data_IF_975851453934
#
_entry.id   IF_975851453934
#
_cell.length_a   1.000
_cell.length_b   1.000
_cell.length_c   1.000
_cell.angle_alpha   90.00
_cell.angle_beta   90.00
_cell.angle_gamma   90.00
#
_symmetry.space_group_name_H-M   'P 1'
#
loop_
_entity.id
_entity.type
_entity.pdbx_description
1 polymer ?
#
# COMPACT_ATOMS: atom_id res chain seq x y z
N UNK A 1 -7.21 13.84 -29.47
CA UNK A 1 -7.22 13.20 -27.40
C UNK A 1 -7.08 14.54 -26.73
N UNK A 2 -7.71 15.16 -26.07
CA UNK A 2 -7.51 16.29 -24.44
C UNK A 2 -6.54 15.08 -23.49
N UNK A 3 -5.71 14.81 -23.27
CA UNK A 3 -5.26 14.18 -22.01
C UNK A 3 -4.88 15.26 -21.15
N UNK A 4 -5.56 15.41 -19.81
CA UNK A 4 -4.76 16.29 -18.79
C UNK A 4 -4.44 15.68 -17.86
N UNK A 5 -3.77 16.17 -16.97
CA UNK A 5 -2.75 16.14 -15.82
C UNK A 5 -3.73 15.66 -14.71
N UNK A 6 -3.66 14.97 -13.26
CA UNK A 6 -4.47 15.12 -12.67
C UNK A 6 -3.50 15.23 -11.35
N UNK A 7 -4.33 17.26 -10.98
CA UNK A 7 -3.44 17.82 -9.86
C UNK A 7 -4.64 17.67 -8.86
N UNK A 8 -5.67 17.57 -8.65
CA UNK A 8 -6.58 17.32 -7.68
C UNK A 8 -7.35 16.71 -7.77
N UNK A 9 -8.35 16.17 -6.60
CA UNK A 9 -8.95 14.42 -6.48
C UNK A 9 -9.81 14.65 -7.41
N UNK A 10 -11.00 15.74 -7.64
CA UNK A 10 -11.62 15.60 -8.91
C UNK A 10 -11.11 15.30 -10.36
N UNK A 11 -9.90 15.27 -10.62
CA UNK A 11 -9.46 14.59 -11.47
C UNK A 11 -9.09 13.24 -11.47
N UNK A 12 -8.69 12.83 -10.52
CA UNK A 12 -8.32 11.76 -9.95
C UNK A 12 -9.17 10.63 -10.49
N UNK A 13 -10.54 11.36 -9.92
CA UNK A 13 -11.94 10.40 -10.05
C UNK A 13 -12.90 10.44 -11.49
N UNK A 14 -12.23 11.47 -12.07
CA UNK A 14 -12.37 11.51 -13.44
C UNK A 14 -11.86 10.62 -14.06
N UNK A 15 -10.47 10.37 -14.04
CA UNK A 15 -9.59 9.60 -14.59
C UNK A 15 -10.21 7.93 -14.08
N UNK A 16 -10.11 7.76 -13.37
CA UNK A 16 -10.77 6.76 -12.48
C UNK A 16 -12.48 5.98 -13.64
N UNK A 17 -12.97 6.69 -13.44
CA UNK A 17 -14.36 6.17 -13.73
C UNK A 17 -14.44 6.34 -15.83
N UNK A 18 -13.10 6.97 -16.03
CA UNK A 18 -12.73 6.78 -17.66
C UNK A 18 -12.23 5.54 -17.51
N UNK A 19 -11.18 4.98 -16.58
CA UNK A 19 -10.84 3.63 -16.86
C UNK A 19 -11.05 2.74 -16.85
N UNK A 20 -12.30 2.59 -15.96
CA UNK A 20 -13.61 1.68 -15.50
C UNK A 20 -14.44 1.58 -16.75
N UNK A 21 -14.73 2.31 -17.53
CA UNK A 21 -14.65 2.17 -18.72
C UNK A 21 -14.17 1.82 -20.09
N UNK A 22 -12.92 1.86 -19.85
CA UNK A 22 -11.84 1.37 -20.79
C UNK A 22 -11.68 0.26 -20.62
N UNK A 23 -12.20 -0.73 -19.47
CA UNK A 23 -11.24 -1.99 -18.74
C UNK A 23 -11.68 -3.05 -20.09
N UNK A 24 -10.71 -3.75 -20.14
CA UNK A 24 -10.87 -4.52 -21.52
C UNK A 24 -10.52 -4.29 -22.26
N UNK A 25 -10.07 -2.96 -22.67
CA UNK A 25 -9.99 -2.48 -24.30
C UNK A 25 -8.71 -3.20 -24.73
N UNK A 26 -8.80 -4.04 -26.26
CA UNK A 26 -7.39 -4.60 -26.44
C UNK A 26 -6.57 -3.49 -26.61
N UNK A 27 -4.99 -4.30 -26.63
CA UNK A 27 -4.26 -3.75 -26.66
C UNK A 27 -4.04 -3.29 -28.18
N UNK A 28 -3.13 -2.44 -28.61
CA UNK A 28 -2.79 -1.95 -29.98
C UNK A 28 -4.18 -1.40 -30.84
N UNK A 29 -4.93 -0.68 -29.94
CA UNK A 29 -6.38 -0.38 -29.82
C UNK A 29 -6.20 1.27 -29.45
N UNK A 30 -7.21 2.13 -30.38
CA UNK A 30 -6.86 3.93 -29.62
C UNK A 30 -7.32 3.58 -28.30
N UNK A 31 -8.39 2.81 -27.87
CA UNK A 31 -8.85 2.54 -26.89
C UNK A 31 -8.08 2.48 -25.34
N UNK A 32 -7.01 0.68 -26.13
CA UNK A 32 -5.88 0.84 -24.86
C UNK A 32 -5.18 1.41 -24.77
N UNK A 33 -4.71 2.08 -25.89
CA UNK A 33 -3.67 3.67 -25.92
C UNK A 33 -3.67 4.31 -25.04
N UNK A 34 -5.33 4.51 -24.96
CA UNK A 34 -5.88 5.48 -24.13
C UNK A 34 -6.09 4.94 -22.53
N UNK A 35 -6.34 3.88 -22.68
CA UNK A 35 -6.31 3.15 -21.19
C UNK A 35 -4.50 3.72 -20.50
N UNK A 36 -3.48 2.83 -21.26
CA UNK A 36 -2.47 3.04 -20.74
C UNK A 36 -1.97 4.14 -19.59
N UNK A 37 -2.40 5.21 -21.16
CA UNK A 37 -2.00 6.35 -20.82
C UNK A 37 -2.58 7.02 -19.40
N UNK A 38 -4.14 6.24 -19.21
CA UNK A 38 -4.70 7.01 -17.76
C UNK A 38 -3.85 6.55 -16.72
N UNK A 39 -3.92 5.06 -16.88
CA UNK A 39 -3.00 4.31 -16.02
C UNK A 39 -1.72 4.51 -15.24
N UNK A 40 -0.80 5.17 -16.13
CA UNK A 40 -0.06 5.93 -15.98
C UNK A 40 0.51 7.13 -14.84
N UNK A 41 -1.12 7.83 -15.16
CA UNK A 41 -1.48 9.32 -14.34
C UNK A 41 -1.56 9.20 -13.42
N UNK A 42 -2.79 7.63 -13.30
CA UNK A 42 -3.10 7.40 -11.71
C UNK A 42 -2.13 7.12 -10.81
N UNK A 43 -1.13 6.19 -11.41
CA UNK A 43 -0.30 5.69 -10.95
C UNK A 43 1.05 6.73 -10.00
N UNK A 44 1.07 7.52 -11.28
CA UNK A 44 1.72 8.64 -10.57
C UNK A 44 0.91 9.58 -9.36
N UNK A 45 -0.33 9.55 -9.48
CA UNK A 45 -0.79 10.57 -8.80
C UNK A 45 -0.73 9.79 -7.27
N UNK A 46 -1.28 8.84 -7.30
CA UNK A 46 -1.14 7.38 -6.27
C UNK A 46 0.27 7.78 -5.52
N UNK A 47 1.15 7.28 -6.44
CA UNK A 47 2.23 7.21 -5.70
C UNK A 47 2.94 8.77 -5.17
N UNK A 48 2.50 10.17 -5.00
CA UNK A 48 2.56 10.98 -4.51
C UNK A 48 1.52 11.29 -3.56
N UNK A 49 0.38 10.81 -3.45
CA UNK A 49 -0.52 11.20 -2.55
C UNK A 49 -1.26 10.41 -1.61
N UNK A 50 -0.85 9.04 -1.91
CA UNK A 50 -1.53 7.84 -1.51
C UNK A 50 -0.05 6.63 -1.31
N UNK A 51 1.05 7.61 -0.80
CA UNK A 51 2.25 6.34 -0.68
C UNK A 51 1.81 5.17 0.51
N UNK A 52 1.78 4.02 -0.26
CA UNK A 52 1.82 2.98 0.51
C UNK A 52 2.75 3.16 1.72
N UNK A 53 3.08 3.56 3.00
CA UNK A 53 3.60 3.50 3.77
C UNK A 53 3.93 2.45 4.22
N UNK A 54 4.92 2.07 4.73
CA UNK A 54 5.58 0.79 5.09
C UNK A 54 4.54 0.41 6.26
N UNK A 55 3.91 -0.89 6.76
CA UNK A 55 3.38 -1.14 7.52
C UNK A 55 3.66 -1.36 9.15
N UNK A 56 3.22 -0.32 10.18
CA UNK A 56 3.72 -0.37 11.28
C UNK A 56 5.18 -1.55 11.40
N UNK A 57 6.01 -1.41 11.88
CA UNK A 57 6.77 -2.76 12.39
C UNK A 57 6.40 -3.77 13.33
N UNK A 58 5.55 -3.16 14.15
CA UNK A 58 4.63 -4.33 15.41
C UNK A 58 3.80 -4.65 14.92
N UNK A 59 3.11 -4.28 13.76
CA UNK A 59 1.56 -4.61 13.19
C UNK A 59 2.42 -5.99 11.89
N UNK A 60 3.44 -5.89 11.53
CA UNK A 60 4.02 -6.07 10.72
C UNK A 60 4.22 -7.95 11.42
N UNK A 61 4.92 -7.72 12.34
CA UNK A 61 5.69 -9.18 13.42
C UNK A 61 3.98 -9.13 13.92
N UNK A 62 2.92 -8.62 14.18
CA UNK A 62 1.70 -9.48 14.76
C UNK A 62 1.18 -10.36 13.76
N UNK A 63 1.16 -9.42 12.16
CA UNK A 63 0.61 -10.33 11.05
C UNK A 63 1.40 -11.97 10.62
N UNK A 64 2.53 -11.74 10.90
CA UNK A 64 3.75 -12.79 10.71
C UNK A 64 3.25 -13.83 11.73
N UNK A 65 3.02 -13.24 13.19
CA UNK A 65 3.07 -13.96 13.71
C UNK A 65 1.23 -14.95 13.67
N UNK A 66 0.47 -14.06 12.84
CA UNK A 66 -0.94 -14.67 13.02
C UNK A 66 -0.83 -15.74 12.10
N UNK A 67 -0.21 -15.02 10.64
CA UNK A 67 -0.03 -16.55 9.29
C UNK A 67 0.56 -17.39 9.85
N UNK A 68 1.25 -17.25 10.60
CA UNK A 68 2.52 -18.77 11.05
C UNK A 68 1.83 -19.58 12.11
N UNK A 69 1.04 -18.95 12.93
CA UNK A 69 0.46 -19.52 14.24
C UNK A 69 1.10 -19.19 15.30
N UNK A 70 2.07 -18.33 15.37
CA UNK A 70 3.46 -18.00 16.76
C UNK A 70 2.51 -17.59 17.54
N UNK A 71 3.37 -17.59 18.91
CA UNK A 71 2.71 -16.77 20.03
C UNK A 71 3.71 -16.26 20.64
N UNK A 72 3.48 -15.45 21.60
CA UNK A 72 4.64 -14.75 21.70
C UNK A 72 5.70 -15.18 22.43
N UNK A 73 5.35 -16.42 23.32
CA UNK A 73 6.51 -17.04 23.86
C UNK A 73 7.80 -17.48 22.64
N UNK A 74 7.23 -17.80 21.32
CA UNK A 74 8.37 -18.22 20.20
C UNK A 74 9.25 -16.50 19.72
N UNK A 75 8.66 -15.61 20.39
CA UNK A 75 9.82 -14.54 20.12
C UNK A 75 10.69 -14.58 20.74
N UNK A 76 10.60 -15.51 22.24
CA UNK A 76 12.02 -15.22 23.17
C UNK A 76 12.90 -15.62 22.47
N UNK A 77 13.78 -16.47 21.89
CA UNK A 77 14.83 -16.78 21.33
C UNK A 77 15.51 -15.78 20.35
N UNK A 78 14.69 -14.72 19.79
CA UNK A 78 15.39 -13.59 19.21
C UNK A 78 15.06 -12.20 19.99
N UNK A 79 14.19 -11.97 20.64
CA UNK A 79 14.03 -10.73 21.04
C UNK A 79 14.68 -10.62 22.55
N UNK A 80 14.45 -12.00 23.30
CA UNK A 80 14.92 -12.02 24.97
C UNK A 80 13.40 -12.45 25.65
N UNK A 81 13.53 -12.46 26.91
CA UNK A 81 12.66 -12.64 27.82
C UNK A 81 11.26 -11.62 27.44
N UNK A 82 10.16 -12.54 27.98
CA UNK A 82 8.40 -12.19 28.21
C UNK A 82 8.20 -10.92 28.29
N UNK A 83 8.93 -9.92 28.84
CA UNK A 83 9.00 -8.94 28.97
C UNK A 83 9.31 -8.31 28.16
N UNK A 84 10.69 -8.69 27.47
CA UNK A 84 10.98 -7.86 26.45
C UNK A 84 9.79 -7.94 25.20
N UNK A 85 9.87 -9.05 25.17
CA UNK A 85 8.42 -9.49 23.73
C UNK A 85 7.57 -8.37 23.88
N UNK A 86 7.03 -8.25 24.98
CA UNK A 86 5.41 -7.78 25.27
C UNK A 86 6.11 -6.12 25.90
N UNK A 87 7.24 -5.33 25.83
CA UNK A 87 7.28 -4.03 25.23
C UNK A 87 7.79 -3.93 23.94
N UNK A 88 8.46 -4.28 23.14
CA UNK A 88 8.23 -4.53 21.62
C UNK A 88 7.23 -4.65 21.25
N UNK A 89 5.68 -5.42 21.48
CA UNK A 89 4.85 -5.61 20.99
C UNK A 89 3.89 -4.26 21.46
N UNK A 90 4.11 -3.75 22.05
CA UNK A 90 3.24 -2.85 22.49
C UNK A 90 4.18 -1.11 22.60
N UNK A 91 5.00 -0.57 21.73
CA UNK A 91 5.93 0.05 21.57
C UNK A 91 6.17 0.93 23.03
N UNK A 92 6.34 0.47 23.79
CA UNK A 92 6.61 0.81 25.00
C UNK A 92 8.17 0.70 24.96
N UNK A 93 9.29 2.01 24.39
CA UNK A 93 10.38 2.13 24.34
C UNK A 93 10.89 3.28 26.08
N UNK A 94 11.73 2.52 26.71
CA UNK A 94 12.51 2.96 27.42
C UNK A 94 13.93 4.28 26.58
N UNK A 95 13.62 5.28 26.17
CA UNK A 95 14.38 6.20 25.85
C UNK A 95 15.78 5.73 27.37
N UNK A 96 16.57 5.59 26.81
CA UNK A 96 17.95 5.77 28.57
C UNK A 96 18.65 7.04 27.68
#
# INVERSE_FOLDING_TARGET
>A
MSIKPIKIEQDYRQAMTEVDKLWGAKDGTPKGGRLDVLLVLVDEHENKHHQIDAPDPVDAILFCMEQLGLQRSDLEPHIGQKYRVSKVLNHIIFTR
#
